data_IF_005060779337
#
_entry.id   IF_005060779337
#
_cell.length_a   1.000
_cell.length_b   1.000
_cell.length_c   1.000
_cell.angle_alpha   90.00
_cell.angle_beta   90.00
_cell.angle_gamma   90.00
#
_symmetry.space_group_name_H-M   'P 1'
#
loop_
_entity.id
_entity.type
_entity.pdbx_description
1 polymer ?
#
# COMPACT_ATOMS: atom_id res chain seq x y z
N UNK A 1 24.18 -18.84 22.97
CA UNK A 1 24.87 -18.33 21.80
C UNK A 1 23.55 -17.75 20.93
N UNK A 2 22.80 -17.26 20.72
CA UNK A 2 22.41 -16.70 20.40
C UNK A 2 23.15 -16.00 18.81
N UNK A 3 22.90 -16.23 17.52
CA UNK A 3 23.47 -16.05 16.33
C UNK A 3 22.67 -14.68 16.51
N UNK A 4 22.82 -13.71 16.18
CA UNK A 4 22.44 -12.45 16.15
C UNK A 4 22.23 -12.39 14.37
N UNK A 5 21.57 -12.47 13.76
CA UNK A 5 20.54 -12.27 12.33
C UNK A 5 21.35 -10.69 12.44
N UNK A 6 22.55 -10.11 11.21
CA UNK A 6 23.03 -9.38 11.37
C UNK A 6 21.87 -8.86 10.23
N UNK A 7 21.21 -7.49 10.43
CA UNK A 7 20.73 -7.06 9.09
C UNK A 7 21.02 -6.65 8.62
N UNK A 8 21.11 -7.16 7.13
CA UNK A 8 22.05 -7.00 6.11
C UNK A 8 21.59 -5.36 5.70
N UNK A 9 22.55 -4.18 6.20
CA UNK A 9 21.92 -2.76 5.79
C UNK A 9 22.16 -2.68 3.92
N UNK A 10 20.98 -2.99 3.73
CA UNK A 10 20.87 -2.57 1.99
C UNK A 10 21.65 -0.90 2.13
N UNK A 11 22.64 -0.55 1.42
CA UNK A 11 23.50 0.46 0.68
C UNK A 11 22.53 0.93 -0.50
N UNK A 12 22.09 1.96 -0.07
CA UNK A 12 21.33 2.56 -1.08
C UNK A 12 21.79 2.67 -2.26
N UNK A 13 21.23 2.17 -3.44
CA UNK A 13 21.74 2.32 -4.87
C UNK A 13 20.92 4.01 -5.05
N UNK A 14 22.08 5.07 -4.82
CA UNK A 14 21.66 6.45 -5.46
C UNK A 14 21.71 6.26 -6.81
N UNK A 15 20.32 6.90 -7.17
CA UNK A 15 20.37 7.21 -8.81
C UNK A 15 20.54 8.55 -9.10
N UNK A 16 21.77 8.74 -10.62
CA UNK A 16 21.71 9.31 -11.55
C UNK A 16 21.37 10.01 -12.60
N UNK A 17 21.03 11.37 -12.48
CA UNK A 17 20.35 12.00 -13.75
C UNK A 17 20.64 13.20 -14.18
N UNK A 18 21.50 13.74 -15.00
CA UNK A 18 21.98 14.05 -15.73
C UNK A 18 23.06 15.44 -14.34
N UNK A 19 22.47 16.71 -13.64
CA UNK A 19 23.29 17.12 -12.78
C UNK A 19 22.68 16.87 -11.30
N UNK A 20 21.52 15.92 -11.32
CA UNK A 20 21.04 15.49 -9.97
C UNK A 20 21.07 13.77 -9.57
N UNK A 21 21.25 14.06 -8.08
CA UNK A 21 21.57 12.35 -7.68
C UNK A 21 20.01 12.53 -6.64
N UNK A 22 19.56 11.35 -6.63
CA UNK A 22 18.05 11.23 -6.19
C UNK A 22 18.04 9.82 -5.41
N UNK A 23 17.44 9.90 -5.20
CA UNK A 23 15.98 8.56 -4.31
C UNK A 23 14.95 8.76 -3.57
N UNK A 24 13.72 8.66 -4.82
CA UNK A 24 12.70 8.62 -4.73
C UNK A 24 11.67 7.48 -4.86
N UNK A 25 12.03 6.79 -3.83
CA UNK A 25 10.82 5.40 -3.17
C UNK A 25 9.63 6.14 -3.22
N UNK A 26 8.34 5.48 -3.87
CA UNK A 26 6.88 5.62 -3.57
C UNK A 26 6.45 4.67 -3.42
N UNK A 27 5.61 4.16 -1.86
CA UNK A 27 4.42 3.41 -2.06
C UNK A 27 3.23 3.90 -3.06
N UNK A 28 3.09 3.28 -3.72
CA UNK A 28 1.36 3.36 -4.44
C UNK A 28 0.53 2.40 -4.51
N UNK A 29 -0.67 3.09 -3.60
CA UNK A 29 -1.68 1.87 -4.02
C UNK A 29 -2.98 2.08 -4.89
N UNK A 30 -3.45 1.07 -6.39
CA UNK A 30 -4.38 1.65 -6.79
C UNK A 30 -5.41 0.55 -6.18
N UNK A 31 -6.77 1.14 -6.35
CA UNK A 31 -7.88 0.25 -5.77
C UNK A 31 -9.22 -0.01 -6.97
N UNK A 32 -9.29 -1.03 -6.59
CA UNK A 32 -10.49 -1.39 -8.09
C UNK A 32 -11.94 -0.66 -7.72
N UNK A 33 -12.79 -0.21 -8.40
CA UNK A 33 -13.90 0.64 -8.70
C UNK A 33 -14.92 -0.57 -7.36
N UNK A 34 -15.30 0.49 -6.88
CA UNK A 34 -16.21 -0.28 -5.64
C UNK A 34 -15.26 -1.65 -5.34
N UNK A 35 -14.20 -1.94 -5.01
CA UNK A 35 -12.90 -3.01 -4.54
C UNK A 35 -13.90 -4.24 -5.22
N UNK A 36 -14.31 -4.33 -6.23
CA UNK A 36 -14.68 -5.85 -6.58
C UNK A 36 -13.15 -6.64 -6.99
N UNK A 37 -13.80 -7.82 -6.99
CA UNK A 37 -12.25 -9.02 -6.92
C UNK A 37 -12.40 -8.89 -8.53
N UNK A 38 -11.56 -8.23 -9.35
CA UNK A 38 -11.73 -8.41 -10.86
C UNK A 38 -10.13 -8.40 -10.99
N UNK A 39 -9.09 -8.77 -10.39
CA UNK A 39 -7.19 -8.55 -10.69
C UNK A 39 -7.09 -10.23 -9.77
N UNK A 40 -8.17 -11.40 -11.01
CA UNK A 40 -7.55 -12.67 -10.71
C UNK A 40 -6.92 -13.31 -11.82
N UNK A 41 -6.21 -14.24 -11.71
CA UNK A 41 -5.30 -15.28 -12.51
C UNK A 41 -4.79 -14.64 -13.97
N UNK A 42 -5.50 -14.69 -14.81
CA UNK A 42 -4.58 -13.98 -16.15
C UNK A 42 -4.56 -12.62 -16.23
N UNK A 43 -5.91 -12.10 -15.68
CA UNK A 43 -5.43 -10.24 -15.40
C UNK A 43 -4.49 -9.74 -14.86
N UNK A 44 -4.43 -10.29 -13.68
CA UNK A 44 -3.21 -10.89 -12.49
C UNK A 44 -2.04 -10.11 -13.43
N UNK A 45 -1.72 -11.21 -13.73
CA UNK A 45 0.01 -11.21 -14.71
C UNK A 45 0.01 -10.62 -15.71
N UNK A 46 -1.01 -10.41 -16.54
CA UNK A 46 -0.67 -9.14 -17.58
C UNK A 46 -0.92 -7.75 -16.74
N UNK A 47 -1.69 -7.59 -15.68
CA UNK A 47 -1.64 -6.33 -15.05
C UNK A 47 -0.21 -5.85 -14.83
N UNK A 48 0.47 -6.96 -14.30
CA UNK A 48 1.80 -7.04 -13.57
C UNK A 48 2.50 -6.59 -14.58
N UNK A 49 3.05 -7.03 -15.73
CA UNK A 49 3.39 -6.88 -16.51
C UNK A 49 3.00 -5.69 -17.57
N UNK A 50 2.14 -4.92 -18.04
CA UNK A 50 1.82 -4.02 -18.16
C UNK A 50 2.41 -2.60 -17.14
N UNK A 51 2.23 -3.11 -15.65
CA UNK A 51 2.56 -1.58 -15.07
C UNK A 51 4.27 -1.58 -15.38
N UNK A 52 4.63 -3.10 -14.99
CA UNK A 52 6.21 -2.73 -15.33
C UNK A 52 6.65 -2.06 -16.83
N UNK A 53 6.48 -2.22 -17.65
CA UNK A 53 6.44 -1.73 -18.60
C UNK A 53 6.23 -0.52 -18.76
N UNK A 54 4.75 0.25 -18.25
CA UNK A 54 4.56 1.11 -18.06
C UNK A 54 5.58 2.45 -17.10
N UNK A 55 6.29 1.99 -16.11
CA UNK A 55 7.01 2.52 -15.29
C UNK A 55 8.72 2.24 -16.29
N UNK A 56 8.64 1.50 -16.33
CA UNK A 56 10.22 1.57 -17.68
C UNK A 56 9.72 2.90 -18.67
N UNK A 57 8.66 3.16 -19.13
CA UNK A 57 8.34 4.30 -20.36
C UNK A 57 8.66 5.67 -19.15
N UNK A 58 7.89 5.64 -18.41
CA UNK A 58 8.24 6.75 -17.15
C UNK A 58 10.09 7.04 -16.11
N UNK A 59 10.93 5.83 -16.97
CA UNK A 59 12.20 5.96 -16.61
C UNK A 59 12.28 5.89 -15.27
N UNK A 60 11.57 5.21 -14.58
CA UNK A 60 11.74 4.38 -13.15
C UNK A 60 11.36 3.19 -13.38
N UNK A 61 11.83 2.52 -11.59
CA UNK A 61 11.55 0.92 -11.84
C UNK A 61 10.76 0.80 -10.92
N UNK A 62 10.19 -0.56 -10.84
CA UNK A 62 9.64 -1.32 -9.92
C UNK A 62 10.47 -1.99 -8.86
N UNK A 63 10.34 -1.58 -7.38
CA UNK A 63 11.08 -2.82 -6.88
C UNK A 63 10.22 -3.76 -6.07
N UNK A 64 8.88 -3.65 -5.29
CA UNK A 64 8.02 -4.90 -5.42
C UNK A 64 6.45 -4.37 -6.00
N UNK A 65 6.04 -5.26 -6.50
CA UNK A 65 4.57 -5.56 -6.20
C UNK A 65 4.11 -6.45 -6.23
N UNK A 66 2.52 -6.19 -5.54
CA UNK A 66 1.87 -7.32 -5.25
C UNK A 66 0.26 -6.72 -5.26
N UNK A 67 -0.22 -7.68 -6.45
CA UNK A 67 -1.77 -7.84 -6.68
C UNK A 67 -2.59 -8.20 -5.99
N UNK A 68 -3.25 -8.00 -5.23
CA UNK A 68 -4.79 -8.39 -4.94
C UNK A 68 -5.66 -8.59 -5.33
N UNK A 69 -7.17 -9.34 -5.00
CA UNK A 69 -8.06 -9.47 -6.11
C UNK A 69 -8.94 -8.04 -6.41
N UNK A 70 -8.75 -7.10 -5.50
CA UNK A 70 -9.37 -5.65 -5.40
C UNK A 70 -8.34 -4.59 -5.47
N UNK A 71 -7.18 -4.89 -5.19
CA UNK A 71 -6.10 -3.61 -5.27
C UNK A 71 -5.11 -3.79 -5.65
N UNK A 72 -3.62 -2.74 -5.63
CA UNK A 72 -2.35 -3.23 -6.46
C UNK A 72 -1.58 -2.45 -5.25
N UNK A 73 -0.68 -3.09 -4.98
CA UNK A 73 0.20 -2.31 -3.62
C UNK A 73 1.43 -2.12 -5.18
N UNK A 74 2.30 -0.95 -5.59
CA UNK A 74 3.28 -0.75 -5.68
C UNK A 74 4.78 -0.13 -5.04
N UNK A 75 5.76 -0.72 -4.81
CA UNK A 75 6.96 -0.30 -4.62
C UNK A 75 7.86 0.40 -5.54
N UNK A 76 7.65 1.47 -5.95
CA UNK A 76 8.76 2.46 -6.89
C UNK A 76 9.56 2.62 -6.78
N UNK A 77 11.15 2.96 -7.55
CA UNK A 77 11.77 3.94 -7.76
C UNK A 77 11.69 4.83 -8.88
N UNK A 78 11.24 6.17 -8.75
CA UNK A 78 10.42 7.17 -9.49
C UNK A 78 11.53 8.06 -10.28
N UNK A 79 11.39 8.89 -11.13
CA UNK A 79 12.65 9.38 -11.94
C UNK A 79 11.73 10.89 -11.56
N UNK A 80 12.96 12.05 -11.19
CA UNK A 80 12.49 12.74 -10.60
C UNK A 80 11.24 13.85 -12.42
N UNK A 81 11.82 13.31 -13.52
CA UNK A 81 11.17 13.99 -14.70
C UNK A 81 9.88 13.78 -14.35
N UNK A 82 9.02 12.84 -13.99
CA UNK A 82 7.84 12.54 -14.26
C UNK A 82 6.99 12.81 -12.81
N UNK A 83 6.30 13.93 -12.26
CA UNK A 83 5.22 13.59 -11.52
C UNK A 83 4.57 12.53 -10.68
N UNK A 84 4.22 12.19 -9.32
CA UNK A 84 3.39 11.02 -9.22
C UNK A 84 1.90 11.18 -9.88
N UNK A 85 1.47 12.11 -9.96
CA UNK A 85 0.24 12.46 -10.64
C UNK A 85 -0.04 12.37 -11.88
N UNK A 86 1.29 12.25 -12.56
CA UNK A 86 1.20 11.77 -14.24
C UNK A 86 1.08 10.55 -14.10
N UNK A 87 2.47 9.82 -13.26
CA UNK A 87 2.59 8.78 -13.69
C UNK A 87 0.83 7.69 -13.10
N UNK A 88 0.09 8.17 -12.27
CA UNK A 88 -0.54 7.43 -11.73
C UNK A 88 -2.12 8.10 -12.82
N UNK A 89 -2.05 9.01 -13.52
CA UNK A 89 -3.03 9.08 -14.45
C UNK A 89 -2.82 7.46 -15.17
N UNK A 90 -1.35 8.18 -15.90
CA UNK A 90 -0.86 6.76 -17.03
C UNK A 90 -1.53 5.65 -16.81
N UNK A 91 -0.88 5.04 -15.22
CA UNK A 91 -1.18 3.78 -14.58
C UNK A 91 -2.47 3.19 -14.58
N UNK A 92 -3.57 4.24 -14.09
CA UNK A 92 -4.89 3.85 -14.24
C UNK A 92 -5.66 3.94 -15.77
N UNK A 93 -5.04 4.93 -16.27
CA UNK A 93 -5.93 5.21 -17.60
C UNK A 93 -5.26 4.17 -18.48
N UNK A 94 -4.28 3.62 -19.08
CA UNK A 94 -3.92 2.45 -19.58
C UNK A 94 -4.11 1.14 -19.87
N UNK A 95 -3.77 1.22 -18.34
CA UNK A 95 -4.14 -0.59 -17.97
C UNK A 95 -5.68 -0.17 -18.04
N UNK A 96 -6.41 0.57 -17.30
CA UNK A 96 -7.98 0.42 -17.38
C UNK A 96 -8.18 -0.06 -19.04
N UNK A 97 -7.87 0.78 -20.11
CA UNK A 97 -8.06 0.44 -21.52
C UNK A 97 -7.52 -0.64 -21.89
N UNK A 98 -6.48 -0.90 -21.45
CA UNK A 98 -6.07 -2.86 -21.99
C UNK A 98 -6.98 -3.59 -21.44
N UNK A 99 -6.70 -3.83 -20.33
CA UNK A 99 -7.76 -4.38 -19.90
C UNK A 99 -9.08 -4.85 -19.71
N UNK A 100 -9.93 -3.76 -20.56
CA UNK A 100 -11.12 -3.57 -21.04
C UNK A 100 -10.82 -3.84 -22.58
N UNK A 101 -9.93 -4.41 -23.17
CA UNK A 101 -9.90 -4.61 -24.29
C UNK A 101 -9.53 -6.00 -24.60
N UNK A 102 -8.63 -6.58 -23.55
CA UNK A 102 -8.28 -8.11 -23.37
C UNK A 102 -9.28 -9.16 -22.77
N UNK A 103 -9.94 -8.36 -22.07
CA UNK A 103 -10.88 -8.62 -20.78
C UNK A 103 -12.62 -8.27 -20.74
N UNK A 104 -13.33 -8.40 -22.21
CA UNK A 104 -14.24 -7.83 -22.05
C UNK A 104 -14.90 -8.06 -20.77
N UNK A 105 -15.20 -9.25 -20.16
CA UNK A 105 -15.67 -9.89 -19.18
C UNK A 105 -16.17 -9.18 -17.78
N UNK A 106 -15.03 -8.54 -17.70
CA UNK A 106 -14.48 -7.66 -16.49
C UNK A 106 -15.45 -6.53 -16.49
N UNK A 107 -16.04 -6.00 -17.81
CA UNK A 107 -16.64 -4.65 -17.62
C UNK A 107 -17.87 -5.20 -16.93
N UNK A 108 -18.48 -6.44 -17.43
CA UNK A 108 -19.87 -6.92 -16.97
C UNK A 108 -19.77 -6.84 -15.78
N UNK A 109 -18.74 -6.71 -14.92
CA UNK A 109 -18.55 -6.95 -13.44
C UNK A 109 -18.17 -5.33 -13.09
N UNK A 110 -17.85 -4.43 -13.59
CA UNK A 110 -18.10 -3.07 -13.24
C UNK A 110 -19.09 -1.87 -14.09
N UNK A 111 -20.40 -1.86 -13.60
CA UNK A 111 -21.22 -1.06 -13.62
C UNK A 111 -20.75 0.39 -14.23
N UNK A 112 -20.67 0.52 -14.99
CA UNK A 112 -19.96 2.03 -16.10
C UNK A 112 -19.04 2.02 -16.08
N UNK A 113 -18.35 1.06 -16.42
CA UNK A 113 -16.56 0.88 -17.57
C UNK A 113 -15.69 1.89 -17.03
N UNK A 114 -15.90 1.89 -15.58
CA UNK A 114 -14.65 2.11 -14.99
C UNK A 114 -13.74 1.09 -14.07
N UNK A 115 -12.37 0.81 -14.36
CA UNK A 115 -11.42 -0.18 -13.30
C UNK A 115 -11.06 0.69 -12.35
N UNK A 116 -10.59 1.65 -12.01
CA UNK A 116 -10.03 2.19 -11.15
C UNK A 116 -11.00 3.28 -10.20
N UNK A 117 -11.20 3.23 -8.75
CA UNK A 117 -11.55 4.19 -7.74
C UNK A 117 -10.51 5.58 -8.66
N UNK A 118 -11.33 6.46 -8.80
CA UNK A 118 -10.99 8.17 -8.74
C UNK A 118 -9.34 8.35 -8.09
N UNK A 119 -9.73 8.25 -6.30
CA UNK A 119 -8.55 8.19 -5.58
C UNK A 119 -7.51 7.56 -5.87
N UNK A 120 -5.96 7.63 -4.97
CA UNK A 120 -5.11 6.61 -5.12
C UNK A 120 -4.70 6.90 -3.80
N UNK A 121 -3.49 6.46 -3.20
CA UNK A 121 -2.77 6.53 -2.19
C UNK A 121 -1.46 6.25 -2.64
N UNK A 122 -0.29 7.35 -2.20
CA UNK A 122 1.19 7.42 -2.45
C UNK A 122 1.54 8.12 -1.29
N UNK A 123 2.76 7.22 -0.57
CA UNK A 123 3.47 7.88 0.24
C UNK A 123 4.96 7.48 -0.59
N UNK A 124 5.53 8.41 0.50
CA UNK A 124 7.29 8.30 0.15
C UNK A 124 7.81 7.68 1.24
N UNK A 125 9.01 6.61 0.54
CA UNK A 125 9.65 5.24 1.60
C UNK A 125 10.82 5.69 1.92
N UNK A 126 11.19 5.95 2.94
CA UNK A 126 12.86 6.26 2.89
C UNK A 126 13.85 4.78 3.96
N UNK A 127 14.17 4.55 3.69
CA UNK A 127 15.39 3.36 3.81
C UNK A 127 14.49 2.84 5.09
N UNK A 128 14.33 3.63 6.65
CA UNK A 128 13.88 2.95 7.58
C UNK A 128 12.40 2.85 7.76
N UNK A 129 11.48 2.64 6.54
CA UNK A 129 10.51 2.24 6.17
C UNK A 129 10.25 1.03 5.41
N UNK A 130 11.45 0.98 4.29
CA UNK A 130 11.29 0.34 3.68
C UNK A 130 11.02 -1.25 3.73
N UNK A 131 11.85 -2.05 4.65
CA UNK A 131 11.62 -3.50 5.72
C UNK A 131 9.97 -3.53 5.88
N UNK A 132 9.69 -2.23 6.49
CA UNK A 132 8.56 -2.43 7.47
C UNK A 132 7.44 -2.97 5.77
N UNK A 133 7.53 -1.93 5.05
CA UNK A 133 6.44 -1.95 3.86
C UNK A 133 6.95 -2.78 3.21
N UNK A 134 8.12 -3.63 2.70
CA UNK A 134 7.78 -4.85 1.73
C UNK A 134 7.12 -6.00 2.35
N UNK A 135 7.53 -6.66 3.71
CA UNK A 135 6.83 -6.99 4.76
C UNK A 135 5.15 -6.96 4.14
N UNK A 136 4.79 -5.61 4.67
CA UNK A 136 3.06 -5.46 4.44
C UNK A 136 2.75 -5.51 2.97
N UNK A 137 3.83 -5.70 1.68
CA UNK A 137 3.07 -5.36 0.33
C UNK A 137 3.19 -7.04 0.77
N UNK A 138 4.33 -7.78 1.09
CA UNK A 138 4.16 -9.02 0.94
C UNK A 138 2.93 -10.07 1.53
N UNK A 139 2.60 -9.25 2.87
CA UNK A 139 1.36 -9.72 3.54
C UNK A 139 -0.14 -9.31 2.64
N UNK A 140 -0.14 -8.50 1.97
CA UNK A 140 -1.04 -7.77 1.25
C UNK A 140 -2.19 -6.84 2.02
N UNK A 141 -1.35 -6.10 3.08
CA UNK A 141 -2.44 -5.19 4.38
C UNK A 141 -2.21 -3.58 3.82
N UNK A 142 -3.23 -3.56 3.89
CA UNK A 142 -3.59 -1.76 4.22
C UNK A 142 -3.26 -1.78 5.27
N UNK A 143 -1.81 -0.37 5.41
CA UNK A 143 -1.57 -0.19 6.17
C UNK A 143 -2.27 0.33 7.21
N UNK A 144 -2.60 0.69 8.72
CA UNK A 144 -4.16 1.30 9.36
C UNK A 144 -4.51 2.77 9.27
N UNK A 145 -3.14 3.50 9.85
CA UNK A 145 -3.31 4.89 9.15
C UNK A 145 -4.13 4.87 7.39
N UNK A 146 -4.04 4.20 6.36
CA UNK A 146 -4.70 4.49 5.27
C UNK A 146 -5.82 4.23 5.65
N UNK A 147 -6.69 2.96 6.20
CA UNK A 147 -7.73 2.69 6.71
C UNK A 147 -8.77 4.02 7.67
N UNK A 148 -8.01 4.70 8.37
CA UNK A 148 -8.18 5.36 9.06
C UNK A 148 -8.67 7.26 7.71
N UNK A 149 -7.72 7.24 7.09
CA UNK A 149 -7.76 8.23 6.28
C UNK A 149 -8.94 8.23 5.30
N UNK A 150 -9.09 6.70 4.93
CA UNK A 150 -10.06 6.49 3.42
C UNK A 150 -11.30 6.32 4.57
N UNK A 151 -11.33 5.76 4.98
CA UNK A 151 -12.75 5.53 6.03
C UNK A 151 -13.29 7.62 6.73
N UNK A 152 -12.41 7.98 6.95
CA UNK A 152 -12.50 9.75 7.18
C UNK A 152 -12.83 10.43 6.47
N UNK A 153 -12.62 10.31 5.18
CA UNK A 153 -13.13 11.35 3.75
C UNK A 153 -14.68 10.15 3.42
N UNK A 154 -14.66 9.43 3.85
CA UNK A 154 -16.17 8.51 3.73
C UNK A 154 -17.48 8.81 5.27
N UNK A 155 -16.99 9.24 5.95
CA UNK A 155 -17.62 9.59 7.17
C UNK A 155 -17.98 10.99 7.02
N UNK A 156 -16.90 12.32 6.67
CA UNK A 156 -17.25 13.48 6.46
C UNK A 156 -18.62 13.64 5.58
N UNK A 157 -18.62 12.91 4.60
CA UNK A 157 -19.96 12.84 3.55
C UNK A 157 -21.11 12.62 4.49
N UNK A 158 -20.92 11.87 5.66
CA UNK A 158 -22.55 11.14 6.26
C UNK A 158 -22.85 11.86 7.45
N UNK A 159 -21.89 13.01 7.81
CA UNK A 159 -22.18 14.10 9.00
C UNK A 159 -22.36 13.23 10.06
N UNK A 160 -21.45 12.23 10.66
CA UNK A 160 -21.75 11.28 11.70
C UNK A 160 -20.35 11.62 12.39
N UNK A 161 -19.94 12.98 12.90
CA UNK A 161 -19.36 12.96 14.09
C UNK A 161 -19.84 12.38 15.53
N UNK A 162 -18.88 11.40 15.73
CA UNK A 162 -18.88 11.10 17.42
C UNK A 162 -18.21 9.59 17.45
N UNK A 163 -17.17 9.93 18.04
CA UNK A 163 -16.63 8.98 18.95
C UNK A 163 -16.20 7.05 18.94
N UNK A 164 -15.50 6.97 18.30
CA UNK A 164 -15.16 5.20 18.26
C UNK A 164 -13.60 5.32 18.05
N UNK A 165 -12.64 5.46 18.93
CA UNK A 165 -11.16 5.32 18.34
C UNK A 165 -10.85 4.44 18.00
N UNK A 166 -9.50 3.60 17.37
CA UNK A 166 -9.47 2.81 16.32
C UNK A 166 -9.15 1.28 16.90
N UNK A 167 -9.14 0.91 17.83
CA UNK A 167 -8.60 -0.03 18.98
C UNK A 167 -10.05 -1.44 18.62
N UNK A 168 -11.14 -0.97 18.71
CA UNK A 168 -12.06 -1.89 17.91
C UNK A 168 -12.39 -1.86 16.32
N UNK A 169 -11.69 -1.67 15.64
CA UNK A 169 -11.71 -1.68 14.22
C UNK A 169 -10.68 -2.54 14.18
N UNK A 170 -9.54 -2.40 14.48
CA UNK A 170 -8.40 -2.94 14.35
C UNK A 170 -8.79 -5.07 15.03
N UNK A 171 -9.49 -4.05 15.73
CA UNK A 171 -9.59 -5.78 16.62
C UNK A 171 -10.77 -6.61 16.15
N UNK A 172 -12.06 -5.89 15.21
CA UNK A 172 -12.98 -6.82 14.82
C UNK A 172 -12.40 -7.15 12.91
N UNK A 173 -11.62 -6.28 12.46
CA UNK A 173 -10.54 -7.23 11.46
C UNK A 173 -9.95 -8.33 12.16
N UNK A 174 -9.03 -7.67 12.75
CA UNK A 174 -8.24 -8.98 13.04
C UNK A 174 -9.04 -10.62 13.64
N UNK A 175 -9.92 -10.12 13.76
CA UNK A 175 -11.08 -11.26 14.21
C UNK A 175 -11.65 -11.72 13.08
N UNK A 176 -11.75 -10.89 11.84
CA UNK A 176 -12.39 -11.63 10.63
C UNK A 176 -11.78 -12.18 10.36
N UNK A 177 -10.59 -12.02 10.11
CA UNK A 177 -9.50 -12.25 9.23
C UNK A 177 -8.71 -13.38 9.83
N UNK A 178 -8.06 -13.32 11.22
CA UNK A 178 -7.26 -14.60 11.43
C UNK A 178 -7.76 -15.50 12.50
N UNK A 179 -8.98 -15.40 12.70
CA UNK A 179 -9.65 -16.84 13.70
C UNK A 179 -8.64 -17.51 14.95
N UNK A 180 -7.86 -16.77 16.00
CA UNK A 180 -7.69 -17.42 16.57
C UNK A 180 -7.25 -16.58 18.00
N UNK A 181 -7.34 -17.40 19.26
CA UNK A 181 -7.59 -16.79 20.20
C UNK A 181 -5.74 -15.97 21.24
N UNK A 182 -5.88 -14.74 20.86
CA UNK A 182 -5.24 -14.27 22.09
C UNK A 182 -3.97 -14.59 22.73
N UNK A 183 -2.66 -14.44 22.00
CA UNK A 183 -1.33 -14.46 22.57
C UNK A 183 -1.16 -12.91 22.50
N UNK A 184 -1.40 -11.86 21.48
CA UNK A 184 -0.77 -10.35 21.09
C UNK A 184 -1.28 -9.61 21.89
N UNK A 185 -1.25 -9.55 23.17
CA UNK A 185 -1.64 -8.73 23.91
C UNK A 185 0.24 -7.44 24.51
N UNK A 186 1.27 -8.72 24.04
CA UNK A 186 2.28 -8.00 24.55
C UNK A 186 2.90 -7.46 23.54
N UNK A 187 2.94 -7.98 22.07
CA UNK A 187 3.25 -7.50 20.86
C UNK A 187 2.86 -6.15 20.77
N UNK A 188 1.63 -5.81 20.62
CA UNK A 188 0.93 -4.67 20.08
C UNK A 188 1.20 -3.06 21.17
N UNK A 189 1.09 -3.91 21.93
CA UNK A 189 1.33 -2.41 22.98
C UNK A 189 2.95 -2.00 23.24
N UNK A 190 3.68 -2.47 22.43
CA UNK A 190 5.22 -2.44 22.96
C UNK A 190 5.40 -1.51 21.55
N UNK A 191 4.52 -1.87 20.20
CA UNK A 191 4.63 -1.15 18.91
C UNK A 191 3.65 -0.21 19.33
N UNK A 192 2.89 -0.04 20.08
CA UNK A 192 2.08 1.51 20.43
C UNK A 192 2.88 2.84 21.10
N UNK A 193 4.14 2.04 21.81
CA UNK A 193 4.81 2.77 22.79
C UNK A 193 5.77 3.21 22.68
N UNK A 194 6.47 3.22 21.38
CA UNK A 194 7.25 3.10 20.58
C UNK A 194 6.82 3.86 19.15
N UNK A 195 5.45 4.14 19.06
CA UNK A 195 5.12 5.77 17.78
C UNK A 195 4.99 6.97 18.35
N UNK A 196 4.63 6.22 19.77
CA UNK A 196 3.66 8.24 20.62
C UNK A 196 5.15 8.84 21.12
N UNK A 197 6.05 8.27 20.99
CA UNK A 197 7.18 9.52 21.89
C UNK A 197 7.23 9.87 23.37
N UNK A 198 6.37 8.46 24.13
CA UNK A 198 6.59 9.09 25.49
C UNK A 198 7.38 7.60 26.34
N UNK A 199 8.08 9.03 27.38
CA UNK A 199 9.13 8.40 28.14
C UNK A 199 8.04 7.66 29.10
N UNK A 200 8.45 6.19 29.59
CA UNK A 200 7.89 5.22 29.92
C UNK A 200 8.64 6.47 31.66
N UNK A 201 7.67 7.19 32.33
CA UNK A 201 7.61 6.83 34.03
C UNK A 201 7.56 5.81 34.45
N UNK A 202 7.95 5.25 35.59
CA UNK A 202 7.24 4.04 35.83
C UNK A 202 6.05 4.19 37.06
N UNK A 203 5.34 3.05 37.23
CA UNK A 203 4.70 2.71 38.45
C UNK A 203 3.53 1.48 37.92
N UNK A 204 2.99 0.88 38.52
CA UNK A 204 3.89 -0.36 39.46
C UNK A 204 2.50 -1.66 39.49
N UNK A 205 2.90 -2.47 39.61
CA UNK A 205 1.84 -3.86 40.55
C UNK A 205 0.28 -3.44 41.02
N UNK A 206 -0.82 -3.91 40.71
CA UNK A 206 -0.63 -4.96 41.21
C UNK A 206 -2.30 -5.81 40.04
#
# INVERSE_FOLDING_TARGET
MIRLMTMQKHSSELNYAGSSVYSLRYHLILVTKYRRDVLIADIKTELEELLKSMTEQFSGKIIEINIMPDHVHMLIDASPKHSISSMMKGYKGVSARMLFMHHPEIKEKLCGGHLWQPSYFACTVSERSEDMIREYIGIGVIVPQIWALLMFRYWQALGLFVLYWPELALYAYARKEYGKRLEIKEKVVIVLSVLAGIEIISMAFF
#
